data_IF_896921668482
#
_entry.id   IF_896921668482
#
_cell.length_a   1.000
_cell.length_b   1.000
_cell.length_c   1.000
_cell.angle_alpha   90.00
_cell.angle_beta   90.00
_cell.angle_gamma   90.00
#
_symmetry.space_group_name_H-M   'P 1'
#
loop_
_entity.id
_entity.type
_entity.pdbx_description
1 polymer ?
#
# COMPACT_ATOMS: atom_id res chain seq x y z
N UNK A 1 13.41 0.68 -11.00
CA UNK A 1 11.80 1.39 -10.31
C UNK A 1 12.85 1.63 -9.06
N UNK A 2 12.02 2.47 -8.06
CA UNK A 2 12.79 3.39 -6.84
C UNK A 2 12.23 2.23 -5.95
N UNK A 3 12.67 1.75 -4.90
CA UNK A 3 12.27 0.91 -3.86
C UNK A 3 11.94 1.75 -2.64
N UNK A 4 10.90 1.87 -1.82
CA UNK A 4 10.70 2.72 -0.54
C UNK A 4 9.84 1.50 0.71
N UNK A 5 10.41 1.45 2.25
CA UNK A 5 9.66 0.27 2.33
C UNK A 5 9.12 1.36 3.86
N UNK A 6 8.08 0.62 3.81
CA UNK A 6 7.14 0.91 5.61
C UNK A 6 7.98 0.85 6.73
N UNK A 7 7.88 0.80 7.17
CA UNK A 7 8.60 0.42 9.19
C UNK A 7 6.99 0.32 9.94
N UNK A 8 7.45 -0.18 11.52
CA UNK A 8 6.24 0.23 12.71
C UNK A 8 6.40 1.40 13.19
N UNK A 9 5.15 2.16 12.97
CA UNK A 9 4.96 3.70 13.34
C UNK A 9 4.47 4.51 11.92
N UNK A 10 4.52 5.57 12.35
CA UNK A 10 3.70 6.27 10.95
C UNK A 10 4.74 6.90 9.80
N UNK A 11 4.86 6.12 8.85
CA UNK A 11 5.88 6.78 7.89
C UNK A 11 5.65 7.85 6.92
N UNK A 12 6.19 8.06 6.01
CA UNK A 12 5.70 9.32 5.05
C UNK A 12 6.89 9.08 3.68
N UNK A 13 6.50 8.09 2.79
CA UNK A 13 6.72 7.59 1.40
C UNK A 13 6.42 8.10 0.20
N UNK A 14 6.79 8.92 -0.36
CA UNK A 14 7.11 9.56 -1.37
C UNK A 14 7.32 9.14 -2.57
N UNK A 15 6.73 8.78 -3.65
CA UNK A 15 7.58 7.95 -4.69
C UNK A 15 8.39 9.50 -5.67
N UNK A 16 10.03 8.72 -6.22
CA UNK A 16 10.47 9.73 -7.09
C UNK A 16 9.33 9.86 -8.75
N UNK A 17 9.94 10.71 -9.40
CA UNK A 17 9.01 11.19 -10.78
C UNK A 17 9.77 9.67 -11.53
N UNK A 18 9.84 8.48 -11.64
CA UNK A 18 10.29 7.36 -12.43
C UNK A 18 8.86 5.74 -11.18
N UNK A 19 8.66 5.13 -11.55
CA UNK A 19 8.08 3.83 -11.47
C UNK A 19 8.67 3.46 -9.79
N UNK A 20 7.76 3.27 -9.02
CA UNK A 20 8.10 3.04 -8.03
C UNK A 20 7.64 1.67 -7.10
N UNK A 21 8.73 1.17 -6.25
CA UNK A 21 7.72 0.11 -5.19
C UNK A 21 7.41 0.85 -3.55
N UNK A 22 6.49 -0.10 -3.24
CA UNK A 22 6.54 0.33 -1.73
C UNK A 22 6.10 -1.10 -1.02
N UNK A 23 6.97 -1.22 -0.53
CA UNK A 23 6.98 -2.28 0.27
C UNK A 23 6.56 -2.33 1.75
N UNK A 24 5.41 -2.93 2.09
CA UNK A 24 5.17 -3.25 3.67
C UNK A 24 5.46 -4.58 4.41
N UNK A 25 5.57 -5.13 5.34
CA UNK A 25 4.83 -6.09 5.67
C UNK A 25 3.54 -5.72 6.20
N UNK A 26 2.75 -7.04 6.17
CA UNK A 26 1.51 -7.55 6.63
C UNK A 26 1.03 -6.59 8.20
N UNK A 27 0.59 -5.74 8.36
CA UNK A 27 0.91 -5.19 9.48
C UNK A 27 1.20 -3.58 9.67
N UNK A 28 2.24 -2.97 8.84
CA UNK A 28 3.17 -1.77 8.91
C UNK A 28 2.55 -1.09 8.45
N UNK A 29 1.76 -1.44 7.02
CA UNK A 29 0.60 -0.33 6.78
C UNK A 29 -0.65 0.33 7.35
N UNK A 30 -0.55 1.49 8.58
CA UNK A 30 -1.45 2.13 8.99
C UNK A 30 -2.18 3.10 8.84
N UNK A 31 -2.84 3.46 9.71
CA UNK A 31 -3.94 4.85 9.50
C UNK A 31 -3.40 6.00 9.38
N UNK A 32 -1.99 6.12 9.82
CA UNK A 32 -1.36 7.37 10.08
C UNK A 32 -0.09 7.24 8.76
N UNK A 33 -0.02 6.01 8.33
CA UNK A 33 0.98 6.15 7.20
C UNK A 33 0.74 6.89 6.06
N UNK A 34 1.34 8.11 5.44
CA UNK A 34 0.86 8.78 3.92
C UNK A 34 1.99 8.08 2.63
N UNK A 35 1.24 7.78 2.06
CA UNK A 35 2.21 7.05 0.81
C UNK A 35 1.21 7.64 -0.55
N UNK A 36 2.58 8.29 -1.13
CA UNK A 36 2.31 8.98 -2.28
C UNK A 36 2.85 7.82 -3.70
N UNK A 37 2.54 7.45 -4.82
CA UNK A 37 3.32 7.13 -6.13
C UNK A 37 3.60 8.03 -6.90
N UNK A 38 3.07 9.29 -7.20
CA UNK A 38 2.90 10.30 -8.06
C UNK A 38 2.04 9.87 -9.44
N UNK A 39 3.37 9.72 -10.97
CA UNK A 39 2.59 10.31 -12.20
C UNK A 39 3.11 9.39 -12.84
N UNK A 40 3.78 8.00 -12.52
CA UNK A 40 4.65 7.03 -12.71
C UNK A 40 3.79 5.97 -12.28
N UNK A 41 3.52 4.24 -13.17
CA UNK A 41 3.43 3.54 -12.61
C UNK A 41 3.67 2.86 -10.95
N UNK A 42 3.11 3.06 -10.48
CA UNK A 42 3.40 2.58 -8.88
C UNK A 42 2.97 1.66 -8.44
N UNK A 43 3.79 0.61 -7.70
CA UNK A 43 3.19 -0.95 -7.37
C UNK A 43 3.12 -0.81 -5.52
N UNK A 44 2.13 -1.22 -5.05
CA UNK A 44 1.96 -1.03 -3.65
C UNK A 44 2.04 -3.00 -2.96
N UNK A 45 3.38 -3.25 -1.93
CA UNK A 45 3.71 -4.84 -2.40
C UNK A 45 3.47 -5.24 -0.71
N UNK A 46 2.80 -5.94 -0.24
CA UNK A 46 2.91 -6.21 0.93
C UNK A 46 3.27 -8.12 1.06
N UNK A 47 4.10 -8.47 1.84
CA UNK A 47 4.48 -9.10 2.63
C UNK A 47 4.10 -10.02 3.82
N UNK A 48 3.93 -11.11 3.87
CA UNK A 48 3.33 -11.63 5.47
C UNK A 48 2.46 -12.25 5.41
N UNK A 49 1.33 -12.96 6.70
CA UNK A 49 0.49 -13.44 6.93
C UNK A 49 -1.08 -12.95 7.07
N UNK A 50 -0.91 -11.42 7.62
CA UNK A 50 -1.72 -10.62 8.59
C UNK A 50 -2.81 -10.11 7.02
N UNK A 51 -3.95 -9.80 7.58
CA UNK A 51 -4.93 -8.64 6.45
C UNK A 51 -4.55 -7.44 6.82
N UNK A 52 -4.02 -6.61 5.70
CA UNK A 52 -4.25 -5.51 5.83
C UNK A 52 -5.95 -4.52 5.66
N UNK A 53 -5.92 -3.74 7.14
CA UNK A 53 -7.18 -3.13 6.79
C UNK A 53 -7.70 -2.19 6.05
N UNK A 54 -9.26 -2.18 5.77
CA UNK A 54 -9.16 -0.92 4.64
C UNK A 54 -8.61 0.14 4.56
N UNK A 55 -8.89 0.57 6.23
CA UNK A 55 -8.79 1.90 6.73
C UNK A 55 -7.41 2.08 7.20
N UNK A 56 -6.32 1.40 6.82
CA UNK A 56 -5.05 1.57 6.49
C UNK A 56 -4.63 2.44 5.26
N UNK A 57 -5.51 2.56 4.27
CA UNK A 57 -5.21 3.04 2.80
C UNK A 57 -6.31 4.77 2.80
N UNK A 58 -6.23 5.18 3.88
CA UNK A 58 -7.05 6.03 3.93
C UNK A 58 -5.84 7.47 3.47
N UNK A 59 -4.61 6.95 3.25
CA UNK A 59 -3.81 8.04 3.26
C UNK A 59 -2.89 7.90 1.72
N UNK A 60 -2.89 6.60 1.31
CA UNK A 60 -2.61 6.50 0.02
C UNK A 60 -3.49 6.39 -1.18
N UNK A 61 -2.46 6.95 -1.85
CA UNK A 61 -2.78 7.82 -3.27
C UNK A 61 -1.89 7.42 -4.05
N UNK A 62 -2.31 7.27 -5.46
CA UNK A 62 -1.55 6.96 -7.31
C UNK A 62 -0.60 5.90 -6.85
N UNK A 63 -1.42 5.49 -6.63
CA UNK A 63 -0.90 3.17 -6.54
C UNK A 63 -1.86 2.70 -7.99
N UNK A 64 -0.82 2.08 -8.83
CA UNK A 64 -1.66 1.62 -10.09
C UNK A 64 -1.93 -0.12 -9.38
N UNK A 65 -1.07 -0.57 -8.88
CA UNK A 65 -1.06 -1.92 -8.76
C UNK A 65 -0.95 -2.13 -7.12
N UNK A 66 -1.55 -3.39 -6.98
CA UNK A 66 -1.49 -3.58 -5.44
C UNK A 66 -0.98 -5.20 -6.09
N UNK A 67 0.59 -5.60 -4.80
CA UNK A 67 0.90 -7.15 -4.70
C UNK A 67 0.47 -7.53 -3.58
N UNK A 68 0.14 -8.78 -3.22
CA UNK A 68 -0.09 -9.51 -2.32
C UNK A 68 1.29 -10.87 -2.29
N UNK A 69 2.69 -10.67 -1.73
CA UNK A 69 3.47 -11.47 -1.97
C UNK A 69 3.25 -12.48 -1.74
N UNK A 70 2.70 -12.90 -0.37
CA UNK A 70 2.69 -13.94 0.15
C UNK A 70 1.04 -14.46 0.21
N UNK A 71 1.14 -15.53 0.18
CA UNK A 71 -0.21 -16.64 -0.38
C UNK A 71 -0.84 -16.80 1.15
N UNK A 72 -0.24 -15.91 2.52
CA UNK A 72 -1.25 -16.04 3.38
C UNK A 72 -2.07 -14.19 3.85
N UNK A 73 -1.17 -13.35 2.47
CA UNK A 73 -1.53 -12.13 2.78
C UNK A 73 -2.84 -11.65 2.17
N UNK A 74 -3.38 -11.03 2.75
CA UNK A 74 -4.98 -9.96 2.59
C UNK A 74 -5.33 -8.64 2.59
N UNK A 75 -6.38 -8.51 2.03
CA UNK A 75 -6.56 -7.28 2.14
C UNK A 75 -8.26 -6.97 2.16
N UNK A 76 -8.57 -6.56 3.53
CA UNK A 76 -9.75 -6.20 3.64
C UNK A 76 -10.71 -5.11 2.80
N UNK A 77 -11.36 -5.35 1.11
CA UNK A 77 -12.25 -4.26 0.97
C UNK A 77 -13.24 -3.58 1.55
N UNK A 78 -13.80 -2.49 1.03
CA UNK A 78 -14.62 -1.94 2.39
C UNK A 78 -16.15 -2.11 0.80
N UNK A 79 -17.56 -1.82 0.94
CA UNK A 79 -18.49 -1.94 0.87
C UNK A 79 -18.13 -1.02 -0.55
N UNK A 80 -17.59 0.37 -0.14
CA UNK A 80 -17.53 1.11 -1.30
C UNK A 80 -16.61 1.38 -2.19
N UNK A 81 -15.94 0.25 -2.23
CA UNK A 81 -14.91 -0.11 -3.54
C UNK A 81 -16.31 -1.35 -4.40
N UNK A 82 -16.51 -2.48 -3.53
CA UNK A 82 -16.82 -3.50 -4.42
C UNK A 82 -18.90 -3.30 -4.70
N UNK A 83 -19.15 -2.23 -4.01
CA UNK A 83 -20.41 -1.57 -4.44
C UNK A 83 -20.16 -0.44 -5.41
N UNK A 84 -19.42 0.27 -6.01
CA UNK A 84 -19.85 1.24 -6.63
C UNK A 84 -20.02 0.65 -7.95
N UNK A 85 -21.35 1.18 -8.75
CA UNK A 85 -21.77 0.96 -9.62
C UNK A 85 -21.54 2.11 -10.70
#
# INVERSE_FOLDING_TARGET
MADYSGTLGNDILFGAAVPNNFFFETGELQVGDIVGGNSSGDDLRFIGTQTVTAAAFVLVSSIEEIYLDDAASSIELSNNVVASS
#
